data_IF_671260897497
#
_entry.id   IF_671260897497
#
_cell.length_a   1.000
_cell.length_b   1.000
_cell.length_c   1.000
_cell.angle_alpha   90.00
_cell.angle_beta   90.00
_cell.angle_gamma   90.00
#
_symmetry.space_group_name_H-M   'P 1'
#
loop_
_entity.id
_entity.type
_entity.pdbx_description
1 polymer ?
#
# COMPACT_ATOMS: atom_id res chain seq x y z
N UNK A 1 3.83 19.58 1.82
CA UNK A 1 3.31 19.98 0.26
C UNK A 1 5.06 19.99 -0.55
N UNK A 2 5.45 19.30 0.09
CA UNK A 2 6.63 19.70 -1.07
C UNK A 2 6.51 18.56 -2.51
N UNK A 3 7.65 19.97 -3.51
CA UNK A 3 7.21 19.01 -4.50
C UNK A 3 8.74 19.19 -5.30
N UNK A 4 9.21 17.94 -6.01
CA UNK A 4 10.48 18.18 -6.36
C UNK A 4 10.45 18.07 -7.53
N UNK A 5 12.11 18.52 -8.56
CA UNK A 5 11.97 18.25 -9.57
C UNK A 5 12.00 16.54 -10.18
N UNK A 6 11.60 16.29 -11.11
CA UNK A 6 11.62 14.63 -11.39
C UNK A 6 11.93 14.76 -12.82
N UNK A 7 12.76 13.84 -13.48
CA UNK A 7 12.89 13.11 -14.57
C UNK A 7 11.85 11.63 -14.86
N UNK A 8 10.85 11.97 -15.88
CA UNK A 8 9.78 10.58 -16.33
C UNK A 8 10.09 10.73 -17.69
N UNK A 9 10.24 9.53 -18.11
CA UNK A 9 10.86 9.32 -19.53
C UNK A 9 11.83 10.81 -20.10
N UNK A 10 11.36 11.12 -21.66
CA UNK A 10 12.58 12.38 -21.40
C UNK A 10 11.99 13.69 -21.14
N UNK A 11 11.21 13.95 -19.97
CA UNK A 11 10.46 15.12 -20.09
C UNK A 11 10.80 15.34 -18.58
N UNK A 12 11.25 16.34 -17.64
CA UNK A 12 11.20 16.91 -16.54
C UNK A 12 9.48 17.63 -16.23
N UNK A 13 9.16 17.24 -14.71
CA UNK A 13 7.70 17.23 -14.13
C UNK A 13 8.25 18.33 -12.45
N UNK A 14 7.37 18.55 -12.34
CA UNK A 14 7.71 18.89 -10.91
C UNK A 14 6.47 17.62 -10.19
N UNK A 15 7.21 17.25 -9.52
CA UNK A 15 6.23 16.10 -8.49
C UNK A 15 6.11 16.43 -7.01
N UNK A 16 4.73 16.08 -6.66
CA UNK A 16 4.43 16.65 -5.49
C UNK A 16 4.92 15.16 -4.60
N UNK A 17 4.97 15.37 -3.58
CA UNK A 17 5.54 13.90 -2.30
C UNK A 17 4.17 13.46 -2.21
N UNK A 18 3.40 13.40 -2.67
CA UNK A 18 2.04 13.26 -2.30
C UNK A 18 1.68 12.02 -3.11
N UNK A 19 1.88 12.32 -4.48
CA UNK A 19 2.14 11.24 -5.65
C UNK A 19 2.84 10.43 -5.56
N UNK A 20 3.90 10.32 -5.06
CA UNK A 20 4.88 9.40 -4.94
C UNK A 20 3.76 8.66 -3.60
N UNK A 21 3.56 9.12 -2.26
CA UNK A 21 2.99 8.28 -1.66
C UNK A 21 2.03 7.70 -1.84
N UNK A 22 0.78 8.07 -3.03
CA UNK A 22 -0.13 7.48 -3.20
C UNK A 22 0.15 6.42 -4.08
N UNK A 23 0.91 6.40 -4.93
CA UNK A 23 1.61 5.75 -6.07
C UNK A 23 2.09 3.76 -5.14
N UNK A 24 2.79 4.49 -4.08
CA UNK A 24 3.18 3.28 -3.59
C UNK A 24 2.11 2.48 -3.07
N UNK A 25 1.06 3.12 -2.31
CA UNK A 25 -0.47 2.82 -1.86
C UNK A 25 -1.10 1.81 -2.84
N UNK A 26 -1.27 2.41 -3.84
CA UNK A 26 -1.87 2.07 -5.22
C UNK A 26 -1.39 0.53 -5.81
N UNK A 27 0.66 0.68 -5.86
CA UNK A 27 1.11 -0.10 -6.43
C UNK A 27 1.05 -1.41 -5.47
N UNK A 28 1.38 -1.02 -4.51
CA UNK A 28 1.33 -2.14 -3.29
C UNK A 28 -0.22 -2.98 -3.40
N UNK A 29 -1.08 -2.30 -3.28
CA UNK A 29 -2.65 -3.14 -3.41
C UNK A 29 -2.61 -3.61 -4.59
N UNK A 30 -2.18 -3.59 -5.48
CA UNK A 30 -2.17 -4.20 -6.72
C UNK A 30 -1.29 -5.38 -6.52
N UNK A 31 -0.21 -5.71 -6.41
CA UNK A 31 0.69 -6.89 -5.88
C UNK A 31 -0.23 -7.62 -5.08
N UNK A 32 -0.82 -6.98 -4.04
CA UNK A 32 -1.81 -7.80 -2.93
C UNK A 32 -2.56 -8.56 -3.74
N UNK A 33 -3.24 -8.03 -4.44
CA UNK A 33 -4.11 -7.89 -5.51
C UNK A 33 -3.68 -9.69 -6.20
N UNK A 34 -2.52 -9.44 -6.55
CA UNK A 34 -2.12 -10.50 -7.74
C UNK A 34 -1.39 -11.74 -6.80
N UNK A 35 -1.03 -11.58 -5.58
CA UNK A 35 -0.41 -12.33 -4.69
C UNK A 35 -1.68 -13.30 -4.54
N UNK A 36 -2.81 -12.79 -3.73
CA UNK A 36 -3.95 -12.72 -3.55
C UNK A 36 -4.92 -14.28 -4.23
N UNK A 37 -4.67 -13.53 -5.69
CA UNK A 37 -5.12 -14.41 -6.68
C UNK A 37 -4.09 -15.17 -7.23
N UNK A 38 -2.80 -15.86 -6.62
CA UNK A 38 -2.61 -16.82 -6.94
C UNK A 38 -2.47 -17.74 -6.27
N UNK A 39 -2.21 -17.62 -4.77
CA UNK A 39 -2.38 -18.64 -3.51
C UNK A 39 -3.76 -18.87 -3.79
N UNK A 40 -5.12 -18.37 -4.27
CA UNK A 40 -6.13 -18.61 -3.88
C UNK A 40 -6.26 -19.45 -5.31
N UNK A 41 -5.75 -19.79 -6.18
CA UNK A 41 -5.56 -20.35 -7.47
C UNK A 41 -5.56 -21.33 -7.28
N UNK A 42 -3.95 -21.98 -6.12
CA UNK A 42 -3.00 -22.86 -6.20
C UNK A 42 -3.76 -23.35 -4.64
N UNK A 43 -5.35 -22.90 -3.83
CA UNK A 43 -6.07 -23.36 -3.14
C UNK A 43 -5.35 -23.54 -1.59
N UNK A 44 -4.08 -22.42 -1.56
CA UNK A 44 -3.62 -21.84 -0.63
C UNK A 44 -4.18 -20.99 0.38
N UNK A 45 -4.63 -20.77 1.86
CA UNK A 45 -4.94 -19.81 2.46
C UNK A 45 -4.15 -19.09 3.20
N UNK A 46 -4.33 -18.13 2.82
CA UNK A 46 -3.40 -16.70 3.22
C UNK A 46 -4.02 -15.84 4.41
N UNK A 47 -4.92 -15.91 4.81
CA UNK A 47 -5.78 -14.69 5.99
C UNK A 47 -6.29 -13.26 5.17
N UNK A 48 -6.42 -12.52 6.29
CA UNK A 48 -6.83 -11.20 5.50
C UNK A 48 -5.36 -10.51 5.33
N UNK A 49 -5.04 -10.12 4.22
CA UNK A 49 -4.00 -9.74 3.68
C UNK A 49 -3.19 -8.14 3.70
N UNK A 50 -4.92 -7.48 4.13
CA UNK A 50 -4.54 -6.15 3.96
C UNK A 50 -3.62 -4.84 5.01
N UNK A 51 -3.92 -3.57 5.11
CA UNK A 51 -3.25 -2.94 6.13
C UNK A 51 -4.13 -2.63 7.29
N UNK A 52 -5.17 -3.17 7.28
CA UNK A 52 -5.77 -3.21 8.53
C UNK A 52 -5.19 -4.51 9.49
N UNK A 53 -5.59 -5.79 9.32
CA UNK A 53 -4.97 -6.89 9.63
C UNK A 53 -3.46 -6.94 9.75
N UNK A 54 -2.62 -6.10 9.30
CA UNK A 54 -1.23 -5.84 9.26
C UNK A 54 -1.18 -5.18 11.03
N UNK A 55 -2.13 -3.94 10.78
CA UNK A 55 -2.13 -3.35 11.67
C UNK A 55 -2.52 -3.70 13.01
N UNK A 56 -3.31 -4.33 13.14
CA UNK A 56 -3.65 -5.39 14.22
C UNK A 56 -2.54 -6.50 14.86
N UNK A 57 -2.01 -7.12 13.73
CA UNK A 57 -1.02 -7.89 13.70
C UNK A 57 0.52 -6.83 14.46
N UNK A 58 0.59 -5.95 14.28
CA UNK A 58 1.85 -5.81 14.62
C UNK A 58 1.37 -3.77 15.77
N UNK A 59 0.80 -3.87 16.64
CA UNK A 59 -0.04 -3.25 17.47
C UNK A 59 0.45 -2.18 16.97
N UNK A 60 0.01 -1.63 15.56
CA UNK A 60 0.27 -0.20 14.73
C UNK A 60 -1.69 0.18 15.00
N UNK A 61 -2.52 -0.17 15.17
CA UNK A 61 -4.07 -0.41 15.70
C UNK A 61 -4.16 -0.63 17.17
N UNK A 62 -4.65 -0.04 17.66
CA UNK A 62 -5.02 -0.19 19.15
C UNK A 62 -6.28 0.38 19.61
N UNK A 63 -7.20 -0.54 20.58
CA UNK A 63 -8.39 0.17 20.58
C UNK A 63 -8.34 1.37 21.60
N UNK A 64 -8.99 2.10 21.58
CA UNK A 64 -9.06 3.46 22.66
C UNK A 64 -10.01 2.72 23.62
N UNK A 65 -9.72 2.66 24.70
CA UNK A 65 -10.18 2.85 26.16
C UNK A 65 -11.37 3.70 26.02
N UNK A 66 -12.80 2.87 26.09
CA UNK A 66 -13.95 3.33 26.31
C UNK A 66 -13.98 4.12 27.81
N UNK A 67 -14.26 5.21 27.74
CA UNK A 67 -14.36 5.93 29.25
C UNK A 67 -15.57 5.47 29.79
#
# INVERSE_FOLDING_TARGET
>A
DEAHEAKYQDQRFMLHSGVVLIQALHHGNDHRTHICTILGHNGLTYGDMDVWAYGEATGAMAPIEAT
#
